data_IF_028661834682
#
_entry.id   IF_028661834682
#
_cell.length_a   1.000
_cell.length_b   1.000
_cell.length_c   1.000
_cell.angle_alpha   90.00
_cell.angle_beta   90.00
_cell.angle_gamma   90.00
#
_symmetry.space_group_name_H-M   'P 1'
#
loop_
_entity.id
_entity.type
_entity.pdbx_description
1 polymer ?
#
# COMPACT_ATOMS: atom_id res chain seq x y z
N UNK A 1 -13.80 17.24 -4.93
CA UNK A 1 -12.99 15.95 -4.48
C UNK A 1 -13.10 15.13 -5.18
N UNK A 2 -12.35 14.52 -5.89
CA UNK A 2 -12.65 13.22 -6.47
C UNK A 2 -12.48 12.08 -5.29
N UNK A 3 -14.02 11.59 -4.67
CA UNK A 3 -13.80 10.67 -3.80
C UNK A 3 -13.39 9.41 -3.84
N UNK A 4 -12.94 8.97 -4.88
CA UNK A 4 -12.38 7.58 -5.26
C UNK A 4 -11.01 7.62 -6.20
N UNK A 5 -10.07 8.02 -5.14
CA UNK A 5 -8.69 7.81 -6.25
C UNK A 5 -8.16 7.09 -4.99
N UNK A 6 -8.85 6.07 -4.39
CA UNK A 6 -8.49 4.34 -3.45
C UNK A 6 -7.39 3.97 -4.31
N UNK A 7 -6.63 3.16 -3.61
CA UNK A 7 -5.76 1.88 -3.97
C UNK A 7 -6.84 0.86 -3.93
N UNK A 8 -6.98 0.22 -5.00
CA UNK A 8 -7.75 -1.17 -5.62
C UNK A 8 -6.76 -1.58 -6.01
N UNK A 9 -6.90 -3.18 -5.53
CA UNK A 9 -6.29 -4.48 -6.43
C UNK A 9 -7.61 -5.65 -6.22
N UNK A 10 -7.06 -6.68 -7.44
CA UNK A 10 -7.92 -7.85 -7.83
C UNK A 10 -7.11 -9.11 -7.11
N UNK A 11 -7.06 -10.18 -6.62
CA UNK A 11 -6.65 -11.22 -6.46
C UNK A 11 -7.22 -12.06 -6.36
N UNK A 12 -6.79 -13.39 -7.30
CA UNK A 12 -7.37 -14.58 -7.02
C UNK A 12 -7.72 -15.56 -5.69
N UNK A 13 -9.01 -15.80 -4.78
CA UNK A 13 -8.89 -16.45 -3.92
C UNK A 13 -9.54 -17.93 -4.58
N UNK A 14 -8.11 -18.59 -3.94
CA UNK A 14 -8.39 -20.50 -4.64
C UNK A 14 -9.17 -21.15 -3.65
N UNK A 15 -9.43 -20.44 -2.37
CA UNK A 15 -10.27 -20.80 -1.18
C UNK A 15 -11.87 -21.10 -1.72
N UNK A 16 -11.82 -19.27 -2.32
CA UNK A 16 -13.28 -19.23 -2.58
C UNK A 16 -13.77 -19.55 -3.75
N UNK A 17 -12.97 -19.60 -4.96
CA UNK A 17 -13.04 -20.06 -6.10
C UNK A 17 -13.35 -18.67 -7.08
N UNK A 18 -12.98 -17.76 -6.73
CA UNK A 18 -13.71 -16.08 -7.11
C UNK A 18 -12.74 -15.15 -6.72
N UNK A 19 -13.00 -14.27 -7.73
CA UNK A 19 -11.50 -13.00 -7.85
C UNK A 19 -12.28 -12.35 -6.44
N UNK A 20 -11.34 -11.49 -5.56
CA UNK A 20 -11.47 -10.84 -4.23
C UNK A 20 -10.72 -8.85 -4.87
N UNK A 21 -11.73 -8.56 -4.80
CA UNK A 21 -11.48 -6.96 -4.82
C UNK A 21 -10.84 -6.37 -3.50
N UNK A 22 -10.05 -5.39 -3.46
CA UNK A 22 -9.71 -5.20 -1.89
C UNK A 22 -9.14 -3.89 -2.20
N UNK A 23 -9.77 -3.07 -1.44
CA UNK A 23 -9.12 -1.39 -0.62
C UNK A 23 -7.85 -1.35 0.05
N UNK A 24 -6.55 -0.65 -0.17
CA UNK A 24 -5.59 -0.74 1.16
C UNK A 24 -5.92 -0.06 2.07
N UNK A 25 -6.55 0.77 1.60
CA UNK A 25 -6.80 1.77 2.55
C UNK A 25 -8.52 1.73 3.68
N UNK A 26 -8.95 0.67 3.29
CA UNK A 26 -10.04 -0.63 3.59
C UNK A 26 -9.64 -1.67 4.20
N UNK A 27 -8.94 -1.99 4.66
CA UNK A 27 -8.07 -3.30 5.07
C UNK A 27 -9.51 -4.63 5.35
N UNK A 28 -10.46 -4.40 5.49
CA UNK A 28 -11.93 -4.66 6.58
C UNK A 28 -12.71 -5.23 5.13
N UNK A 29 -12.81 -4.28 4.07
CA UNK A 29 -13.69 -4.34 2.66
C UNK A 29 -13.47 -5.09 1.70
N UNK A 30 -13.80 -6.34 1.32
CA UNK A 30 -13.33 -7.14 0.07
C UNK A 30 -15.07 -7.55 -0.53
N UNK A 31 -14.59 -7.71 -1.64
CA UNK A 31 -15.64 -7.79 -2.90
C UNK A 31 -15.19 -9.14 -3.59
N UNK A 32 -16.22 -10.02 -3.41
CA UNK A 32 -16.35 -11.42 -4.31
C UNK A 32 -16.93 -11.33 -5.62
N UNK A 33 -16.54 -11.96 -6.71
CA UNK A 33 -17.12 -11.75 -8.17
C UNK A 33 -16.35 -13.12 -8.44
N UNK A 34 -16.77 -13.97 -9.76
CA UNK A 34 -16.27 -14.80 -10.79
C UNK A 34 -15.76 -13.69 -12.05
N UNK A 35 -15.71 -12.63 -11.74
CA UNK A 35 -14.67 -11.86 -12.63
C UNK A 35 -13.91 -11.14 -12.43
N UNK A 36 -12.73 -10.90 -12.65
CA UNK A 36 -11.87 -10.00 -12.48
C UNK A 36 -12.38 -7.90 -12.38
N UNK A 37 -12.92 -8.38 -13.31
CA UNK A 37 -13.41 -6.74 -13.78
C UNK A 37 -14.85 -6.48 -12.90
N UNK A 38 -15.67 -7.29 -12.53
CA UNK A 38 -16.65 -7.62 -11.48
C UNK A 38 -16.24 -7.23 -9.85
N UNK A 39 -15.40 -7.81 -9.53
CA UNK A 39 -14.41 -7.76 -8.23
C UNK A 39 -13.92 -6.05 -8.21
N UNK A 40 -13.44 -5.51 -9.28
CA UNK A 40 -12.86 -4.84 -8.92
C UNK A 40 -13.87 -3.01 -8.72
N UNK A 41 -14.83 -3.75 -9.52
CA UNK A 41 -16.19 -2.72 -9.86
C UNK A 41 -17.16 -2.79 -8.79
N UNK A 42 -16.69 -3.83 -8.18
CA UNK A 42 -18.07 -3.97 -6.68
C UNK A 42 -17.24 -3.68 -5.49
N UNK A 43 -15.53 -3.42 -5.42
CA UNK A 43 -15.56 -3.24 -4.34
C UNK A 43 -15.01 -1.59 -4.85
N UNK A 44 -15.17 -1.16 -5.57
CA UNK A 44 -15.17 0.37 -5.93
C UNK A 44 -16.13 1.13 -5.85
N UNK A 45 -17.86 0.40 -5.78
CA UNK A 45 -18.90 0.85 -5.07
C UNK A 45 -19.20 0.66 -3.71
N UNK A 46 -19.07 -0.71 -2.95
CA UNK A 46 -18.69 -0.75 -1.89
C UNK A 46 -17.95 0.49 -0.85
N UNK A 47 -17.15 0.80 -1.28
CA UNK A 47 -16.07 1.69 -0.37
C UNK A 47 -16.79 2.94 -0.52
N UNK A 48 -17.59 3.74 -2.03
CA UNK A 48 -17.96 4.67 -1.94
C UNK A 48 -19.09 4.73 -1.38
N UNK A 49 -19.69 3.78 -1.11
CA UNK A 49 -21.53 3.82 0.00
C UNK A 49 -21.06 3.83 1.30
N UNK A 50 -19.78 3.21 1.49
CA UNK A 50 -19.03 3.40 3.20
C UNK A 50 -18.27 5.08 3.26
N UNK A 51 -17.82 5.48 2.27
CA UNK A 51 -17.41 6.28 2.50
C UNK A 51 -18.41 7.79 2.33
N UNK A 52 -19.65 7.51 1.81
CA UNK A 52 -20.80 8.60 1.96
C UNK A 52 -21.17 8.42 3.17
N UNK A 53 -21.27 6.82 3.69
CA UNK A 53 -22.12 6.59 5.17
C UNK A 53 -21.17 7.15 6.33
N UNK A 54 -19.90 7.52 5.88
CA UNK A 54 -18.55 7.65 6.94
C UNK A 54 -19.20 9.24 7.07
N UNK A 55 -19.06 10.23 6.16
CA UNK A 55 -19.34 11.68 6.35
C UNK A 55 -20.88 12.12 6.76
N UNK A 56 -21.83 11.30 6.64
CA UNK A 56 -23.05 11.07 7.44
C UNK A 56 -23.21 10.99 8.40
N UNK A 57 -22.24 9.89 9.13
CA UNK A 57 -22.32 9.59 10.76
C UNK A 57 -20.79 10.91 11.13
N UNK A 58 -20.44 11.55 10.50
CA UNK A 58 -19.66 12.80 11.15
C UNK A 58 -18.25 12.34 11.06
N UNK A 59 -18.39 11.34 10.63
CA UNK A 59 -16.59 10.44 10.67
C UNK A 59 -16.02 10.82 9.66
N UNK A 60 -14.32 10.53 9.43
CA UNK A 60 -13.52 11.17 8.30
C UNK A 60 -13.09 10.21 8.02
N UNK A 61 -13.00 9.82 6.42
CA UNK A 61 -12.84 8.64 5.93
C UNK A 61 -11.37 8.52 5.75
N UNK A 62 -9.76 7.62 5.83
CA UNK A 62 -8.81 7.67 5.40
C UNK A 62 -8.71 8.35 4.40
N UNK A 63 -7.21 9.06 4.22
CA UNK A 63 -7.29 10.41 3.25
C UNK A 63 -6.69 9.10 2.16
N UNK A 64 -7.27 9.44 0.85
CA UNK A 64 -6.29 8.07 -0.25
C UNK A 64 -4.88 8.42 -0.44
N UNK A 65 -4.01 7.04 -0.44
CA UNK A 65 -2.53 7.06 -0.70
C UNK A 65 -2.20 7.72 -1.95
N UNK A 66 -3.21 7.99 -3.21
CA UNK A 66 -2.21 8.80 -4.02
C UNK A 66 -2.06 10.37 -3.68
N UNK A 67 -3.39 10.70 -2.88
CA UNK A 67 -3.20 11.91 -2.51
C UNK A 67 -2.20 12.66 -1.14
N UNK A 68 -1.59 11.61 -1.13
CA UNK A 68 -0.63 11.76 0.21
C UNK A 68 0.71 12.50 -0.38
N UNK A 69 1.04 13.48 0.15
CA UNK A 69 2.18 14.43 -0.16
C UNK A 69 3.82 13.23 0.49
N UNK A 70 4.36 12.36 -0.04
CA UNK A 70 5.32 11.94 -0.16
C UNK A 70 7.09 12.83 0.01
N UNK A 71 6.96 12.99 1.39
CA UNK A 71 8.47 13.25 1.25
C UNK A 71 9.46 13.13 1.03
N UNK A 72 9.75 11.52 0.61
CA UNK A 72 10.68 10.85 0.53
C UNK A 72 11.80 11.01 1.26
N UNK A 73 11.41 11.15 2.51
CA UNK A 73 12.24 11.07 3.66
C UNK A 73 11.59 9.46 4.81
N UNK A 74 12.45 8.54 4.72
CA UNK A 74 11.81 7.06 4.89
C UNK A 74 12.67 7.14 6.55
N UNK A 75 12.17 7.18 7.82
CA UNK A 75 13.24 7.12 9.08
C UNK A 75 12.90 5.50 9.23
N UNK A 76 13.98 4.60 9.56
CA UNK A 76 13.69 3.04 9.94
C UNK A 76 14.35 3.35 11.05
N UNK A 77 13.89 2.52 12.20
CA UNK A 77 14.59 1.64 13.45
C UNK A 77 14.82 0.51 12.89
N UNK A 78 16.46 0.20 13.50
CA UNK A 78 17.01 -0.84 13.36
C UNK A 78 18.18 -1.36 14.58
N UNK A 79 18.35 -2.49 14.47
CA UNK A 79 19.22 -2.97 15.18
C UNK A 79 20.45 -2.72 15.36
N UNK A 80 21.53 -2.51 16.58
CA UNK A 80 22.35 -1.81 16.14
C UNK A 80 23.34 -2.74 14.96
N UNK A 81 23.53 -3.76 15.11
CA UNK A 81 24.20 -5.32 14.30
C UNK A 81 23.88 -4.86 12.92
N UNK A 82 22.47 -4.48 12.54
CA UNK A 82 22.03 -4.47 11.10
C UNK A 82 22.34 -3.21 10.57
N UNK A 83 22.88 -2.47 11.37
CA UNK A 83 23.70 -0.82 11.34
C UNK A 83 24.97 -0.93 11.43
N UNK A 84 25.39 -1.51 11.75
CA UNK A 84 27.05 -1.59 11.47
C UNK A 84 27.37 -2.64 9.86
N UNK A 85 26.35 -3.03 9.89
CA UNK A 85 26.85 -4.19 8.79
C UNK A 85 26.13 -3.51 7.48
N UNK A 86 25.55 -2.25 7.72
CA UNK A 86 24.79 -2.03 6.58
C UNK A 86 26.23 -0.53 6.43
N UNK A 87 26.67 0.04 7.34
CA UNK A 87 28.21 0.99 7.51
C UNK A 87 29.14 0.32 6.66
N UNK A 88 29.12 -1.09 7.10
CA UNK A 88 30.44 -1.30 6.51
C UNK A 88 30.04 -1.32 5.09
N UNK A 89 29.34 -2.61 4.70
CA UNK A 89 28.91 -3.00 3.25
C UNK A 89 29.11 -1.25 2.56
N UNK A 90 28.48 0.24 3.13
CA UNK A 90 28.10 1.25 2.17
C UNK A 90 29.68 1.48 2.47
N UNK A 91 30.51 1.72 3.31
CA UNK A 91 32.34 2.30 3.17
C UNK A 91 32.78 1.16 2.25
N UNK A 92 32.72 -0.15 1.65
CA UNK A 92 33.53 -0.95 0.78
C UNK A 92 33.25 -0.04 -0.77
N UNK A 93 31.84 0.06 -0.79
CA UNK A 93 31.81 0.65 -1.81
C UNK A 93 31.60 2.23 -2.36
N UNK A 94 32.20 3.09 -1.45
CA UNK A 94 32.79 4.17 -1.20
C UNK A 94 31.26 5.13 -1.46
N UNK A 95 30.17 4.64 -0.87
CA UNK A 95 28.34 5.06 -1.02
C UNK A 95 28.54 5.83 0.68
N UNK A 96 27.41 6.28 0.74
CA UNK A 96 27.02 6.81 2.44
C UNK A 96 26.02 5.39 2.61
N UNK A 97 25.44 5.82 3.71
CA UNK A 97 24.81 4.77 4.34
C UNK A 97 23.60 5.17 3.44
N UNK A 98 22.79 6.46 3.19
CA UNK A 98 21.48 6.04 2.35
C UNK A 98 21.83 5.73 1.51
N UNK A 99 22.54 6.17 0.44
CA UNK A 99 23.10 5.98 -0.83
C UNK A 99 22.62 3.94 -0.80
N UNK A 100 22.87 3.61 -0.06
CA UNK A 100 23.25 1.92 0.07
C UNK A 100 21.85 1.55 0.48
N UNK A 101 21.46 2.20 1.43
CA UNK A 101 20.08 1.65 1.66
C UNK A 101 18.76 2.00 0.50
N UNK A 102 19.33 3.16 -0.30
CA UNK A 102 17.90 3.08 -1.51
C UNK A 102 18.42 1.94 -2.20
N UNK A 103 19.98 1.39 -2.78
CA UNK A 103 19.95 0.78 -3.30
C UNK A 103 19.55 -0.72 -3.03
N UNK A 104 19.35 -1.17 -2.02
CA UNK A 104 19.11 -2.53 -1.42
C UNK A 104 17.41 -2.11 -1.39
N UNK A 105 16.89 -1.08 -1.29
CA UNK A 105 15.68 -0.88 -1.32
C UNK A 105 14.55 -1.23 -2.59
N UNK A 106 15.71 -0.42 -3.57
CA UNK A 106 15.26 -0.73 -5.08
C UNK A 106 15.84 -2.28 -5.66
N UNK A 107 16.49 -2.52 -4.86
CA UNK A 107 16.99 -4.39 -5.27
C UNK A 107 15.26 -4.84 -5.26
N UNK A 108 14.93 -4.74 -3.78
CA UNK A 108 14.16 -5.43 -3.03
C UNK A 108 12.86 -4.62 -4.13
N UNK A 109 12.18 -4.09 -4.82
CA UNK A 109 11.34 -3.67 -5.82
C UNK A 109 11.02 -4.21 -7.10
N UNK A 110 12.11 -5.10 -7.30
CA UNK A 110 12.49 -5.64 -8.87
C UNK A 110 12.29 -6.99 -8.76
N UNK A 111 11.46 -7.71 -7.74
CA UNK A 111 10.78 -9.12 -7.41
C UNK A 111 9.82 -9.55 -7.66
#
# INVERSE_FOLDING_TARGET
MNEYHYTYRVEWSPEDGEWVGLCVEFPSLSWLDQNPVGAISGIAHLVADVVKDMYTEGERPPQPLSDRHYSGKVMVRTSPELHKRLTIEAAERNLSLNQWAIHKLAEGQSA
#
